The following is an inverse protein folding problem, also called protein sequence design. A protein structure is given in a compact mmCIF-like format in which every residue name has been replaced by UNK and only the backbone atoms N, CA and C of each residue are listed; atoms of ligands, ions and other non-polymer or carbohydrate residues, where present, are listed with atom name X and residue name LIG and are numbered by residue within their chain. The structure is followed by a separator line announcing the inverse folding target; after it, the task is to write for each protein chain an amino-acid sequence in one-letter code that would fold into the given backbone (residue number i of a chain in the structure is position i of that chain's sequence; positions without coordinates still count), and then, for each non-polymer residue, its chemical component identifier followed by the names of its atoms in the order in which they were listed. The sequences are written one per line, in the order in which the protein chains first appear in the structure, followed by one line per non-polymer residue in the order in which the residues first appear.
data_IF_209098287080
#
_entry.id   IF_209098287080
#
_cell.length_a   1.000
_cell.length_b   1.000
_cell.length_c   1.000
_cell.angle_alpha   90.00
_cell.angle_beta   90.00
_cell.angle_gamma   90.00
#
_symmetry.space_group_name_H-M   'P 1'
#
loop_
_entity.id
_entity.type
_entity.pdbx_description
1 polymer ?
#
# COMPACT_ATOMS: atom_id res chain seq x y z
N UNK A 1 -0.28 -5.16 13.75
CA UNK A 1 -0.44 -5.54 11.62
C UNK A 1 -0.99 -4.48 11.35
N UNK A 2 -0.42 -3.55 10.64
CA UNK A 2 -0.92 -2.26 10.18
C UNK A 2 0.06 -2.16 8.57
N UNK A 3 -0.87 -1.61 7.88
CA UNK A 3 0.00 -1.28 6.49
C UNK A 3 -0.10 -2.24 5.38
N UNK A 4 -1.06 -2.88 5.58
CA UNK A 4 -1.10 -3.91 4.48
C UNK A 4 -0.14 -4.04 3.33
N UNK A 5 0.34 -3.86 2.49
CA UNK A 5 0.89 -3.55 0.99
C UNK A 5 1.79 -4.41 0.55
N UNK A 6 1.28 -5.98 -0.49
CA UNK A 6 2.10 -6.35 -1.32
C UNK A 6 2.42 -6.32 -2.54
N UNK A 7 3.66 -5.87 -3.20
CA UNK A 7 3.64 -5.76 -4.84
C UNK A 7 3.63 -6.89 -4.95
N UNK A 8 2.85 -7.65 -6.29
CA UNK A 8 3.14 -8.75 -6.62
C UNK A 8 3.85 -8.68 -8.65
N UNK A 9 4.73 -9.64 -8.57
CA UNK A 9 5.82 -9.15 -9.71
C UNK A 9 5.28 -10.42 -10.73
N UNK A 10 4.73 -10.90 -11.33
CA UNK A 10 5.01 -12.53 -12.19
C UNK A 10 4.31 -11.74 -14.05
N UNK A 11 5.21 -12.82 -15.05
CA UNK A 11 4.37 -12.68 -16.47
C UNK A 11 4.26 -11.24 -16.57
N UNK A 12 5.27 -10.20 -16.57
CA UNK A 12 5.61 -9.10 -16.85
C UNK A 12 4.25 -8.12 -16.35
N UNK A 13 3.47 -8.42 -14.99
CA UNK A 13 2.72 -8.10 -14.40
C UNK A 13 3.01 -7.47 -13.31
N UNK A 14 2.42 -6.08 -12.42
CA UNK A 14 2.77 -5.83 -11.53
C UNK A 14 1.21 -5.80 -10.63
N UNK A 15 1.16 -6.78 -9.41
CA UNK A 15 -0.84 -6.34 -8.69
C UNK A 15 -0.14 -6.27 -7.47
N UNK A 16 -0.63 -5.00 -6.71
CA UNK A 16 -0.73 -4.70 -5.63
C UNK A 16 -1.49 -5.44 -4.70
N UNK A 17 -1.12 -6.31 -3.94
CA UNK A 17 -2.46 -6.72 -3.03
C UNK A 17 -2.36 -5.50 -1.87
N UNK A 18 -3.68 -4.85 -1.19
CA UNK A 18 -4.09 -3.96 -0.35
C UNK A 18 -2.73 -2.71 -0.65
N UNK A 19 -3.14 -1.72 -0.19
CA UNK A 19 -2.46 -0.47 -0.38
C UNK A 19 -3.11 0.39 1.17
N UNK A 20 -2.81 -0.26 2.13
CA UNK A 20 -2.91 0.45 3.41
C UNK A 20 -1.88 1.41 4.29
N UNK A 21 -2.47 2.35 5.21
CA UNK A 21 -1.78 3.26 6.02
C UNK A 21 -0.68 2.57 7.28
N UNK A 22 0.07 2.51 7.48
CA UNK A 22 0.90 2.59 8.08
C UNK A 22 0.72 3.03 9.82
N UNK A 23 -0.23 2.63 10.91
CA UNK A 23 -0.14 3.08 12.02
C UNK A 23 0.72 2.47 13.08
N UNK A 24 0.83 3.35 14.36
CA UNK A 24 1.76 3.33 15.35
C UNK A 24 2.17 4.56 16.13
N UNK A 25 3.28 4.82 15.98
CA UNK A 25 4.06 6.02 16.57
C UNK A 25 3.81 7.08 15.68
N UNK A 26 3.55 8.37 15.91
CA UNK A 26 2.72 9.82 15.40
C UNK A 26 4.18 9.60 14.05
N UNK A 27 5.71 9.56 14.80
CA UNK A 27 6.30 10.39 13.89
C UNK A 27 6.81 8.98 12.85
N UNK A 28 7.20 7.69 13.56
CA UNK A 28 7.54 6.63 11.93
C UNK A 28 6.33 6.16 11.21
N UNK A 29 4.59 6.39 11.84
CA UNK A 29 3.48 6.75 10.51
C UNK A 29 3.57 7.39 10.04
N UNK A 30 4.32 8.94 10.40
CA UNK A 30 4.17 9.82 9.26
C UNK A 30 5.19 9.74 8.37
N UNK A 31 6.78 9.21 8.63
CA UNK A 31 7.66 8.85 7.37
C UNK A 31 7.37 7.91 6.57
N UNK A 32 6.65 6.58 7.05
CA UNK A 32 6.25 5.50 6.82
C UNK A 32 5.26 5.58 5.45
N UNK A 33 4.46 6.73 5.62
CA UNK A 33 3.25 6.94 4.79
C UNK A 33 3.05 8.32 3.43
N UNK A 34 4.60 8.80 3.71
CA UNK A 34 4.99 9.96 2.59
C UNK A 34 4.94 9.59 1.72
N UNK A 35 5.38 8.32 1.62
CA UNK A 35 5.96 8.02 0.15
C UNK A 35 5.62 6.63 -0.15
N UNK A 36 5.16 6.08 -1.18
CA UNK A 36 4.77 4.53 -1.60
C UNK A 36 6.45 3.94 -1.99
N UNK A 37 6.64 2.62 -1.41
CA UNK A 37 8.05 2.13 -1.19
C UNK A 37 8.14 1.51 -3.09
N UNK A 38 7.24 1.88 -4.12
CA UNK A 38 7.23 1.46 -5.18
C UNK A 38 7.03 2.78 -5.78
N UNK A 39 6.82 2.78 -7.64
CA UNK A 39 6.57 3.32 -8.17
C UNK A 39 4.96 3.45 -8.73
N UNK A 40 4.31 3.83 -7.94
CA UNK A 40 2.81 3.52 -8.38
C UNK A 40 2.10 3.72 -9.85
N UNK A 41 3.00 4.43 -10.85
CA UNK A 41 2.65 4.49 -12.28
C UNK A 41 2.87 3.21 -12.78
N UNK A 42 3.74 2.62 -12.36
CA UNK A 42 3.54 1.49 -12.70
C UNK A 42 2.84 -0.25 -12.45
N UNK A 43 2.09 0.34 -11.60
CA UNK A 43 1.12 -1.00 -11.11
C UNK A 43 0.25 -1.05 -11.91
N UNK A 44 -0.28 -2.24 -12.60
CA UNK A 44 -1.32 -2.59 -13.51
C UNK A 44 -2.82 -2.65 -12.80
N UNK A 45 -2.62 -3.41 -11.78
CA UNK A 45 -4.07 -3.42 -10.85
C UNK A 45 -3.61 -3.53 -8.99
N UNK A 46 -4.87 -3.09 -8.85
CA UNK A 46 -4.95 -3.01 -7.33
C UNK A 46 -6.08 -4.09 -6.42
N UNK A 47 -6.21 -4.94 -5.81
CA UNK A 47 -6.73 -5.95 -5.26
C UNK A 47 -6.91 -5.66 -3.61
N UNK A 48 -7.84 -4.69 -3.50
CA UNK A 48 -8.37 -4.84 -1.93
C UNK A 48 -9.31 -5.51 -1.54
N UNK A 49 -8.83 -6.11 -0.04
CA UNK A 49 -9.00 -7.13 0.60
C UNK A 49 -10.48 -6.93 1.31
N UNK A 50 -10.31 -5.88 1.88
CA UNK A 50 -11.44 -4.95 2.68
C UNK A 50 -11.48 -3.57 3.02
N UNK A 51 -12.55 -2.91 3.53
CA UNK A 51 -12.25 -1.37 3.35
C UNK A 51 -11.84 -0.81 4.54
N UNK A 52 -10.92 -1.73 5.85
CA UNK A 52 -9.98 -1.49 6.76
C UNK A 52 -9.01 -0.52 6.31
N UNK A 53 -8.62 0.72 7.41
CA UNK A 53 -7.83 1.79 7.01
C UNK A 53 -6.41 1.31 6.18
N UNK A 54 -5.97 0.49 7.29
CA UNK A 54 -4.71 -0.16 7.75
C UNK A 54 -4.67 -1.02 6.03
N UNK A 55 -5.81 -1.74 5.18
CA UNK A 55 -5.18 -2.19 4.34
C UNK A 55 -5.66 -0.93 2.63
N UNK A 56 -7.17 -0.06 2.84
CA UNK A 56 -7.26 0.96 1.85
C UNK A 56 -6.89 2.13 2.15
N UNK A 57 -6.24 2.72 3.55
CA UNK A 57 -6.06 4.41 3.31
C UNK A 57 -5.11 4.78 2.61
N UNK A 58 -4.27 3.79 1.77
CA UNK A 58 -2.92 4.42 1.36
C UNK A 58 -3.19 4.55 0.02
N UNK A 59 -4.54 3.99 -0.38
CA UNK A 59 -4.70 4.04 -1.77
C UNK A 59 -4.85 5.65 -2.81
N UNK A 60 -4.97 6.66 -2.10
CA UNK A 60 -5.28 8.16 -3.04
C UNK A 60 -3.62 8.30 -2.93
N UNK A 61 -2.73 8.39 -1.76
CA UNK A 61 -1.35 8.54 -2.54
C UNK A 61 -0.37 8.06 -4.06
#
# INVERSE_FOLDING_TARGET
VTGSMHLLSLNGARILLDCGLYQGRRKESFERNRKLPFDATAVDSLILSHAHIDHSGNIPS
#
